data_IF_826475578813
#
_entry.id   IF_826475578813
#
_cell.length_a   1.000
_cell.length_b   1.000
_cell.length_c   1.000
_cell.angle_alpha   90.00
_cell.angle_beta   90.00
_cell.angle_gamma   90.00
#
_symmetry.space_group_name_H-M   'P 1'
#
loop_
_entity.id
_entity.type
_entity.pdbx_description
1 polymer ?
#
# COMPACT_ATOMS: atom_id res chain seq x y z
N UNK A 1 0.54 28.30 -12.74
CA UNK A 1 2.07 28.46 -12.81
C UNK A 1 2.22 26.93 -12.99
N UNK A 2 2.64 25.95 -13.92
CA UNK A 2 3.09 24.82 -14.09
C UNK A 2 4.12 24.36 -13.07
N UNK A 3 3.23 22.86 -12.41
CA UNK A 3 4.14 22.53 -11.70
C UNK A 3 5.25 21.83 -12.65
N UNK A 4 6.75 22.52 -12.67
CA UNK A 4 7.74 22.13 -13.25
C UNK A 4 8.78 21.75 -12.39
N UNK A 5 9.39 20.63 -12.31
CA UNK A 5 10.21 20.39 -11.44
C UNK A 5 11.52 21.09 -11.71
N UNK A 6 12.05 21.78 -10.61
CA UNK A 6 13.25 22.18 -11.01
C UNK A 6 14.36 21.25 -11.02
N UNK A 7 15.42 22.02 -11.58
CA UNK A 7 16.51 21.16 -12.26
C UNK A 7 16.27 19.52 -12.71
N UNK A 8 15.11 19.47 -13.41
CA UNK A 8 15.10 18.00 -13.96
C UNK A 8 16.20 17.74 -14.44
N UNK A 9 16.79 18.16 -15.62
CA UNK A 9 17.69 18.00 -16.44
C UNK A 9 19.36 17.03 -15.32
N UNK A 10 19.19 17.61 -14.04
CA UNK A 10 20.26 17.08 -13.26
C UNK A 10 19.36 15.74 -12.61
N UNK A 11 18.43 15.81 -12.67
CA UNK A 11 17.45 14.68 -12.08
C UNK A 11 17.71 13.40 -13.16
N UNK A 12 17.69 13.66 -14.16
CA UNK A 12 17.48 12.37 -15.51
C UNK A 12 18.95 12.25 -15.63
N UNK A 13 20.18 12.96 -15.88
CA UNK A 13 21.17 13.01 -16.59
C UNK A 13 21.74 11.80 -16.01
N UNK A 14 22.10 11.66 -14.51
CA UNK A 14 22.60 9.77 -14.07
C UNK A 14 21.68 8.61 -14.85
N UNK A 15 20.93 8.48 -15.33
CA UNK A 15 20.39 7.77 -15.76
C UNK A 15 20.12 7.25 -17.55
N UNK A 16 20.93 8.57 -17.95
CA UNK A 16 20.98 8.37 -19.27
C UNK A 16 22.04 7.21 -19.87
N UNK A 17 21.79 6.46 -20.72
CA UNK A 17 22.71 5.45 -21.43
C UNK A 17 23.41 6.23 -22.15
N UNK A 18 25.01 6.38 -22.31
CA UNK A 18 26.20 6.41 -23.12
C UNK A 18 25.67 7.02 -24.59
N UNK A 19 25.91 8.10 -24.55
CA UNK A 19 25.65 9.11 -26.00
C UNK A 19 24.33 9.31 -26.00
N UNK A 20 23.51 8.97 -25.13
CA UNK A 20 22.41 9.74 -24.84
C UNK A 20 22.00 11.19 -24.00
N UNK A 21 21.20 12.17 -24.89
CA UNK A 21 21.26 13.22 -24.22
C UNK A 21 19.83 13.78 -24.13
N UNK A 22 19.79 14.54 -22.87
CA UNK A 22 18.30 15.05 -22.57
C UNK A 22 18.02 16.27 -23.63
N UNK A 23 17.09 16.30 -24.13
CA UNK A 23 16.03 17.36 -24.62
C UNK A 23 15.37 18.42 -24.22
N UNK A 24 14.26 17.89 -23.89
CA UNK A 24 13.71 18.68 -22.91
C UNK A 24 12.62 17.79 -22.00
N UNK A 25 11.77 18.38 -20.77
CA UNK A 25 10.95 17.22 -20.19
C UNK A 25 9.39 18.16 -20.61
N UNK A 26 8.02 18.09 -20.59
CA UNK A 26 6.60 18.47 -20.19
C UNK A 26 6.42 18.00 -19.21
N UNK A 27 5.57 18.58 -18.15
CA UNK A 27 5.07 18.18 -17.06
C UNK A 27 3.50 18.25 -17.12
N UNK A 28 2.60 18.05 -16.69
CA UNK A 28 0.77 18.07 -16.43
C UNK A 28 0.59 17.63 -15.45
N UNK A 29 -0.60 17.66 -14.65
CA UNK A 29 -1.06 17.20 -13.44
C UNK A 29 -1.94 15.88 -14.12
N UNK A 30 -1.01 15.02 -13.39
CA UNK A 30 -1.67 13.62 -13.62
C UNK A 30 -3.10 12.94 -13.14
N UNK A 31 -3.04 13.88 -12.24
CA UNK A 31 -4.78 13.65 -10.87
C UNK A 31 -4.97 14.65 -10.56
N UNK A 32 -6.40 14.90 -10.39
CA UNK A 32 -7.14 16.00 -10.22
C UNK A 32 -6.61 16.44 -8.24
N UNK A 33 -6.89 17.58 -8.17
CA UNK A 33 -6.67 18.02 -6.74
C UNK A 33 -7.42 17.52 -5.51
N UNK A 34 -6.99 16.48 -5.23
CA UNK A 34 -7.84 15.50 -3.90
C UNK A 34 -8.18 14.25 -4.09
N UNK A 35 -7.42 14.25 -5.26
CA UNK A 35 -7.07 12.15 -5.34
C UNK A 35 -5.78 11.60 -4.78
N UNK A 36 -5.25 12.38 -4.45
CA UNK A 36 -3.80 11.23 -3.79
C UNK A 36 -3.35 12.77 -2.52
N UNK A 37 -3.87 12.28 -1.21
CA UNK A 37 -3.60 13.41 -0.64
C UNK A 37 -2.25 13.41 0.19
N UNK A 38 -1.14 12.53 -0.13
CA UNK A 38 -0.06 12.62 0.45
C UNK A 38 1.11 13.45 -0.36
N UNK A 39 0.69 13.40 -1.88
CA UNK A 39 1.77 14.29 -2.72
C UNK A 39 0.74 14.58 -3.82
N UNK A 40 1.57 15.25 -4.85
CA UNK A 40 1.12 15.68 -6.40
C UNK A 40 2.19 15.00 -7.30
N UNK A 41 0.90 14.50 -8.09
CA UNK A 41 1.07 13.03 -9.08
C UNK A 41 1.25 14.43 -10.38
N UNK A 42 2.40 13.74 -11.29
CA UNK A 42 2.34 14.90 -12.51
C UNK A 42 2.83 13.28 -13.18
N UNK A 43 2.23 13.47 -14.47
CA UNK A 43 2.34 13.00 -15.75
C UNK A 43 3.84 13.77 -16.42
N UNK A 44 5.14 13.20 -16.47
CA UNK A 44 5.86 13.88 -17.53
C UNK A 44 6.37 12.89 -18.64
N UNK A 45 6.46 13.47 -19.62
CA UNK A 45 7.15 13.10 -21.02
C UNK A 45 8.60 13.49 -21.04
N UNK A 46 9.94 12.77 -21.34
CA UNK A 46 10.75 12.65 -21.26
C UNK A 46 11.78 13.14 -22.86
N UNK A 47 11.78 14.17 -23.42
CA UNK A 47 12.39 13.54 -25.21
C UNK A 47 13.97 13.88 -24.84
N UNK A 48 14.34 12.03 -25.20
CA UNK A 48 15.93 12.23 -25.10
C UNK A 48 16.58 12.00 -26.86
N UNK A 49 17.24 12.08 -26.71
CA UNK A 49 18.05 12.15 -28.35
C UNK A 49 19.06 10.86 -28.07
N UNK A 50 19.49 10.12 -28.65
CA UNK A 50 20.42 8.56 -29.25
C UNK A 50 21.38 9.31 -30.22
N UNK A 51 22.63 8.60 -29.58
CA UNK A 51 23.65 8.44 -30.32
C UNK A 51 23.76 8.90 -31.68
N UNK A 52 22.66 7.71 -32.44
CA UNK A 52 22.12 8.21 -33.84
C UNK A 52 21.34 9.03 -33.76
N UNK A 53 21.10 9.92 -33.54
CA UNK A 53 20.40 11.44 -33.68
C UNK A 53 19.18 11.13 -34.00
N UNK A 54 18.53 10.05 -33.12
CA UNK A 54 17.25 9.40 -33.27
C UNK A 54 16.86 10.30 -32.33
N UNK A 55 15.42 10.29 -32.01
CA UNK A 55 14.81 10.99 -30.77
C UNK A 55 13.68 9.42 -30.09
N UNK A 56 13.77 9.27 -28.47
CA UNK A 56 12.73 8.25 -27.77
C UNK A 56 12.25 9.55 -26.77
N UNK A 57 10.69 9.17 -26.87
CA UNK A 57 9.97 9.92 -25.46
C UNK A 57 9.98 8.73 -24.41
N UNK A 58 10.19 9.16 -23.73
CA UNK A 58 10.43 8.50 -22.06
C UNK A 58 8.91 9.21 -21.00
N UNK A 59 7.66 8.40 -20.70
CA UNK A 59 6.86 8.20 -20.47
C UNK A 59 6.82 7.76 -19.19
N UNK A 60 6.81 8.84 -17.96
CA UNK A 60 6.91 8.74 -16.48
C UNK A 60 5.64 9.80 -15.89
N UNK A 61 5.88 8.96 -14.44
CA UNK A 61 4.95 9.43 -13.41
C UNK A 61 5.86 10.44 -12.79
N UNK A 62 6.20 11.33 -12.26
CA UNK A 62 6.69 11.95 -11.05
C UNK A 62 5.77 12.17 -9.88
N UNK A 63 6.40 11.70 -8.62
CA UNK A 63 5.15 11.62 -7.31
C UNK A 63 6.29 12.78 -6.54
N UNK A 64 5.46 13.93 -6.35
CA UNK A 64 6.10 15.00 -5.24
C UNK A 64 5.35 15.28 -3.88
N UNK A 65 6.49 16.02 -2.77
CA UNK A 65 5.65 16.42 -2.03
C UNK A 65 4.71 17.48 -2.54
N UNK A 66 3.12 17.52 -1.55
CA UNK A 66 2.35 18.90 -1.42
C UNK A 66 2.98 20.08 -0.94
N UNK A 67 2.67 21.50 -0.80
CA UNK A 67 3.00 22.06 -0.29
C UNK A 67 2.80 21.71 0.95
N UNK A 68 4.45 22.48 1.35
CA UNK A 68 4.99 22.35 2.96
C UNK A 68 3.63 23.08 4.52
N UNK A 69 3.13 22.53 5.10
CA UNK A 69 2.23 22.89 6.15
C UNK A 69 1.70 21.56 6.87
N UNK A 70 0.33 21.87 7.08
CA UNK A 70 -0.47 20.59 8.14
C UNK A 70 0.16 19.29 7.27
N UNK A 71 -0.53 18.86 5.88
CA UNK A 71 -0.26 18.12 5.43
C UNK A 71 0.64 17.01 5.19
N UNK A 72 1.92 17.93 5.57
CA UNK A 72 3.30 17.24 6.04
C UNK A 72 3.75 16.52 7.24
N UNK A 73 2.85 17.26 8.38
CA UNK A 73 3.22 16.76 9.61
C UNK A 73 1.80 15.40 9.95
N UNK A 74 1.12 15.77 9.30
CA UNK A 74 -0.22 14.20 9.28
C UNK A 74 0.53 13.32 8.62
N UNK A 75 0.81 13.21 7.51
CA UNK A 75 1.33 12.57 6.80
C UNK A 75 3.22 11.58 7.05
N UNK A 76 4.00 12.52 7.68
CA UNK A 76 5.34 12.98 8.35
C UNK A 76 5.89 12.29 6.91
N UNK A 77 5.71 13.84 6.16
CA UNK A 77 5.78 13.25 4.36
C UNK A 77 7.59 13.13 4.44
N UNK A 78 8.39 13.84 5.30
CA UNK A 78 9.94 13.56 5.55
C UNK A 78 10.44 12.13 5.07
N UNK A 79 9.46 11.38 6.24
CA UNK A 79 9.77 10.04 6.73
C UNK A 79 9.24 9.07 5.17
N UNK A 80 7.63 9.15 5.29
CA UNK A 80 7.10 8.79 4.19
C UNK A 80 7.72 8.87 2.59
N UNK A 81 8.02 9.81 2.20
CA UNK A 81 8.82 9.78 1.06
C UNK A 81 9.91 9.49 0.84
N UNK A 82 11.02 9.43 2.07
CA UNK A 82 12.15 9.25 1.85
C UNK A 82 12.04 7.46 2.08
N UNK A 83 10.72 6.72 2.59
CA UNK A 83 10.79 5.10 2.87
C UNK A 83 10.49 4.86 1.82
N UNK A 84 9.16 5.67 0.93
CA UNK A 84 8.89 4.35 -0.72
C UNK A 84 10.37 4.96 -1.59
N UNK A 85 10.80 5.92 -1.68
CA UNK A 85 12.47 5.99 -2.50
C UNK A 85 12.87 4.93 -2.41
N UNK A 86 13.06 4.85 -0.77
CA UNK A 86 14.31 3.52 -0.50
C UNK A 86 14.04 2.68 -0.96
N UNK A 87 12.90 1.94 -1.14
CA UNK A 87 11.84 0.78 -1.13
C UNK A 87 12.09 0.06 -2.74
N UNK A 88 12.02 1.48 -3.75
CA UNK A 88 12.19 1.17 -4.96
C UNK A 88 13.72 1.10 -5.48
N UNK A 89 14.23 2.59 -4.49
CA UNK A 89 16.05 2.22 -5.08
C UNK A 89 17.24 1.54 -4.32
N UNK A 90 16.79 0.84 -2.85
CA UNK A 90 17.24 -0.19 -2.91
C UNK A 90 17.20 -1.42 -2.51
N UNK A 91 15.44 -1.30 -1.52
CA UNK A 91 14.96 -2.73 -1.23
C UNK A 91 14.90 -3.75 -2.77
N UNK A 92 13.97 -3.10 -3.76
CA UNK A 92 13.66 -3.95 -5.05
C UNK A 92 15.04 -4.98 -5.68
N UNK A 93 16.10 -3.64 -5.38
CA UNK A 93 17.13 -4.25 -6.68
C UNK A 93 17.77 -5.31 -5.46
N UNK A 94 17.63 -5.41 -4.15
CA UNK A 94 18.50 -6.12 -3.49
C UNK A 94 17.47 -7.45 -3.22
N UNK A 95 16.60 -7.29 -3.55
CA UNK A 95 15.49 -8.44 -3.82
C UNK A 95 15.78 -9.21 -4.78
N UNK A 96 16.07 -8.74 -6.03
CA UNK A 96 16.37 -9.25 -7.21
C UNK A 96 17.48 -9.72 -7.36
N UNK A 97 18.35 -9.13 -6.67
CA UNK A 97 19.53 -9.66 -6.60
C UNK A 97 19.85 -10.75 -5.92
N UNK A 98 19.12 -10.60 -4.54
CA UNK A 98 18.87 -12.14 -3.80
C UNK A 98 18.27 -13.40 -4.88
N UNK A 99 17.09 -12.82 -5.44
CA UNK A 99 16.30 -13.88 -6.26
C UNK A 99 17.69 -14.48 -7.63
N UNK A 100 18.20 -13.82 -8.04
CA UNK A 100 19.19 -13.87 -9.10
C UNK A 100 20.28 -14.76 -8.87
N UNK A 101 20.70 -14.82 -6.90
CA UNK A 101 21.60 -15.57 -6.71
C UNK A 101 21.39 -17.07 -6.23
N UNK A 102 19.78 -16.94 -6.49
CA UNK A 102 18.78 -18.16 -5.99
C UNK A 102 18.65 -18.97 -7.23
N UNK A 103 18.61 -18.53 -8.55
CA UNK A 103 18.11 -19.03 -9.91
C UNK A 103 17.18 -18.55 -10.27
N UNK A 104 16.60 -17.81 -9.96
CA UNK A 104 15.05 -16.85 -9.79
C UNK A 104 15.21 -15.43 -10.58
N UNK A 105 15.03 -15.14 -11.83
CA UNK A 105 15.49 -13.77 -12.50
C UNK A 105 13.90 -13.23 -12.24
N UNK A 106 13.66 -11.67 -11.87
CA UNK A 106 12.82 -10.97 -12.19
C UNK A 106 11.72 -11.19 -10.43
N UNK A 107 12.21 -11.90 -9.63
CA UNK A 107 11.96 -11.80 -8.75
C UNK A 107 10.68 -11.23 -8.51
N UNK A 108 11.21 -9.80 -8.30
CA UNK A 108 10.40 -8.55 -8.17
C UNK A 108 10.15 -7.96 -9.22
N UNK A 109 9.18 -8.14 -10.00
CA UNK A 109 8.83 -7.28 -11.17
C UNK A 109 7.08 -7.12 -11.31
N UNK A 110 6.37 -7.26 -10.27
CA UNK A 110 4.78 -6.50 -10.13
C UNK A 110 5.30 -5.19 -9.76
N UNK A 111 6.28 -4.09 -9.56
CA UNK A 111 5.86 -2.88 -8.75
C UNK A 111 6.86 -1.63 -10.26
N UNK A 112 6.35 -0.50 -10.19
CA UNK A 112 7.23 0.47 -11.06
C UNK A 112 8.57 0.22 -11.48
N UNK A 113 8.77 0.52 -12.48
CA UNK A 113 10.59 1.07 -12.72
C UNK A 113 10.59 1.76 -12.18
N UNK A 114 11.54 2.23 -11.60
CA UNK A 114 12.35 3.30 -10.88
C UNK A 114 13.38 4.01 -12.09
N UNK A 115 12.86 5.26 -11.99
CA UNK A 115 14.11 5.95 -13.08
C UNK A 115 14.95 6.64 -12.27
N UNK A 116 14.20 7.50 -11.42
CA UNK A 116 15.55 8.11 -10.70
C UNK A 116 15.04 8.71 -9.42
N UNK A 117 15.31 9.50 -8.68
CA UNK A 117 14.83 10.40 -7.29
C UNK A 117 15.52 11.37 -6.93
N UNK A 118 15.14 11.86 -5.78
CA UNK A 118 15.89 12.77 -4.97
C UNK A 118 15.32 13.32 -4.01
N UNK A 119 15.58 13.43 -2.43
CA UNK A 119 15.24 13.73 -1.60
C UNK A 119 15.21 15.59 -1.40
N UNK A 120 16.25 15.66 -1.60
CA UNK A 120 16.67 17.51 -1.59
C UNK A 120 16.68 17.68 -3.07
N UNK A 121 16.60 19.57 -3.35
CA UNK A 121 17.94 20.11 -3.86
C UNK A 121 19.33 20.31 -3.68
N UNK A 122 19.65 19.93 -2.44
CA UNK A 122 20.95 19.98 -1.60
C UNK A 122 21.31 18.76 -2.09
N UNK A 123 22.54 18.31 -2.92
CA UNK A 123 22.74 17.13 -2.79
C UNK A 123 23.23 16.54 -1.57
N UNK A 124 23.91 17.28 -0.50
CA UNK A 124 24.30 17.18 0.81
C UNK A 124 23.39 17.00 1.99
N UNK A 125 22.03 17.46 1.67
CA UNK A 125 21.15 17.02 2.71
C UNK A 125 20.82 15.57 2.53
N UNK A 126 20.30 14.90 4.29
CA UNK A 126 19.74 13.68 4.30
C UNK A 126 18.22 14.00 4.60
N UNK A 127 17.12 15.17 4.26
CA UNK A 127 16.08 15.36 4.65
C UNK A 127 15.47 15.75 3.85
N UNK A 128 14.13 15.25 3.66
CA UNK A 128 13.65 15.44 2.79
C UNK A 128 12.66 16.81 3.05
N UNK A 129 12.65 17.25 1.23
CA UNK A 129 12.56 18.77 1.37
C UNK A 129 11.66 19.25 0.10
N UNK A 130 11.04 20.08 -0.18
CA UNK A 130 9.23 20.38 -1.23
C UNK A 130 10.26 19.94 -2.73
N UNK A 131 11.31 19.95 -2.99
CA UNK A 131 11.85 19.84 -4.18
C UNK A 131 12.70 18.13 -4.35
N UNK A 132 11.96 17.45 -3.66
CA UNK A 132 11.93 16.10 -3.40
C UNK A 132 11.52 15.28 -4.58
N UNK A 133 11.42 14.53 -5.63
CA UNK A 133 10.60 13.68 -6.48
C UNK A 133 11.14 12.27 -6.28
N UNK A 134 10.41 11.69 -6.80
CA UNK A 134 10.50 10.01 -7.00
C UNK A 134 9.74 9.83 -8.72
N UNK A 135 10.78 9.20 -9.33
CA UNK A 135 10.44 9.46 -10.61
C UNK A 135 10.13 7.99 -11.00
N UNK A 136 8.77 7.38 -11.89
CA UNK A 136 8.67 6.15 -11.85
C UNK A 136 8.07 5.91 -13.21
N UNK A 137 8.48 5.07 -14.26
CA UNK A 137 7.64 4.67 -15.26
C UNK A 137 6.02 4.99 -15.48
N UNK A 138 5.06 5.18 -16.23
CA UNK A 138 4.01 5.62 -16.62
C UNK A 138 3.25 3.89 -17.05
N UNK A 139 2.80 3.75 -15.83
CA UNK A 139 2.23 2.77 -15.75
C UNK A 139 0.56 2.74 -17.16
N UNK A 140 0.52 4.22 -16.93
CA UNK A 140 -1.23 4.05 -17.52
C UNK A 140 -0.54 4.21 -19.49
N UNK A 141 0.67 4.93 -19.51
CA UNK A 141 0.73 5.02 -21.34
C UNK A 141 1.42 3.55 -21.31
N UNK A 142 1.71 2.41 -20.23
CA UNK A 142 1.74 1.13 -20.80
C UNK A 142 0.26 0.43 -20.55
N UNK A 143 -0.52 0.99 -20.38
CA UNK A 143 -2.20 0.67 -20.15
C UNK A 143 -2.46 -0.45 -19.71
N UNK A 144 -2.01 -0.16 -18.37
CA UNK A 144 -2.45 -0.51 -17.06
C UNK A 144 -3.31 0.69 -16.05
N UNK A 145 -4.53 -0.02 -15.54
CA UNK A 145 -5.36 0.71 -15.24
C UNK A 145 -5.69 -0.11 -13.87
N UNK A 146 -6.41 1.54 -12.94
CA UNK A 146 -6.69 0.71 -11.86
C UNK A 146 -8.47 0.44 -11.45
N UNK A 147 -7.99 -0.35 -10.69
CA UNK A 147 -9.77 -0.78 -9.89
C UNK A 147 -10.98 -0.52 -9.69
N UNK A 148 -12.19 -0.62 -9.67
CA UNK A 148 -12.93 0.80 -8.98
C UNK A 148 -13.07 0.10 -7.72
N UNK A 149 -13.01 0.95 -7.07
CA UNK A 149 -12.83 0.91 -5.20
C UNK A 149 -14.55 1.06 -4.22
N UNK A 150 -15.08 0.88 -5.21
CA UNK A 150 -16.56 0.94 -5.22
C UNK A 150 -17.31 -0.58 -4.62
N UNK A 151 -16.55 -0.95 -5.49
CA UNK A 151 -16.68 -2.76 -6.15
C UNK A 151 -16.14 -3.55 -5.32
N UNK A 152 -14.58 -3.36 -5.68
CA UNK A 152 -13.33 -4.05 -5.90
C UNK A 152 -13.08 -5.03 -6.58
N UNK A 153 -12.13 -6.01 -6.58
CA UNK A 153 -11.89 -6.96 -7.78
C UNK A 153 -12.31 -8.09 -7.56
N UNK A 154 -12.84 -8.57 -9.03
CA UNK A 154 -13.16 -10.34 -9.36
C UNK A 154 -12.37 -11.31 -8.72
N UNK A 155 -12.79 -12.34 -8.69
CA UNK A 155 -11.79 -13.57 -8.30
C UNK A 155 -10.17 -13.73 -8.76
N UNK A 156 -10.15 -13.64 -10.31
CA UNK A 156 -9.15 -13.88 -10.82
C UNK A 156 -7.77 -12.78 -10.39
N UNK A 157 -8.70 -11.53 -10.92
CA UNK A 157 -7.92 -10.44 -10.44
C UNK A 157 -7.24 -10.39 -8.82
N UNK A 158 -8.23 -10.88 -7.75
CA UNK A 158 -7.63 -10.55 -6.40
C UNK A 158 -6.59 -12.19 -6.32
N UNK A 159 -6.57 -13.19 -7.03
CA UNK A 159 -5.85 -14.40 -7.05
C UNK A 159 -4.32 -13.93 -7.54
N UNK A 160 -3.92 -13.01 -8.41
CA UNK A 160 -2.89 -12.48 -9.16
C UNK A 160 -2.40 -11.76 -8.19
N UNK A 161 -3.25 -10.62 -7.53
CA UNK A 161 -2.43 -9.36 -6.53
C UNK A 161 -2.68 -10.21 -5.41
N UNK A 162 -3.13 -11.27 -4.60
CA UNK A 162 -2.27 -12.47 -3.51
C UNK A 162 -0.96 -12.56 -4.02
N UNK A 163 -0.81 -13.24 -5.35
CA UNK A 163 0.07 -14.45 -5.71
C UNK A 163 1.46 -13.36 -5.52
N UNK A 164 1.23 -11.77 -6.37
CA UNK A 164 2.33 -11.36 -6.17
C UNK A 164 2.63 -10.54 -4.79
N UNK A 165 1.81 -10.21 -3.82
CA UNK A 165 2.25 -9.97 -2.32
C UNK A 165 2.46 -11.16 -1.88
N UNK A 166 2.40 -12.55 -1.47
CA UNK A 166 3.08 -13.77 -1.49
C UNK A 166 4.52 -13.64 -1.73
N UNK A 167 5.01 -13.14 -3.07
CA UNK A 167 6.15 -13.28 -3.74
C UNK A 167 6.94 -11.90 -2.92
N UNK A 168 6.43 -11.38 -2.46
CA UNK A 168 6.72 -10.16 -1.56
C UNK A 168 7.35 -10.46 -0.53
N UNK A 169 6.62 -11.08 0.22
CA UNK A 169 6.28 -11.40 1.75
C UNK A 169 7.62 -12.69 1.91
N UNK A 170 7.81 -13.21 1.13
CA UNK A 170 8.66 -14.57 1.23
C UNK A 170 10.04 -14.55 0.55
N UNK A 171 10.03 -13.18 0.09
CA UNK A 171 11.45 -12.95 -0.70
C UNK A 171 12.13 -12.33 0.48
N UNK A 172 11.49 -11.12 0.97
CA UNK A 172 11.69 -10.61 2.10
C UNK A 172 12.03 -11.04 3.53
N UNK A 173 11.38 -12.54 3.52
CA UNK A 173 11.67 -13.74 4.82
C UNK A 173 12.95 -14.28 4.48
N UNK A 174 13.04 -14.50 3.20
CA UNK A 174 13.92 -15.68 2.52
C UNK A 174 15.56 -14.55 2.79
N UNK A 175 15.24 -13.56 2.20
CA UNK A 175 15.88 -12.63 2.28
C UNK A 175 16.81 -12.12 3.56
N UNK A 176 16.06 -11.94 4.51
CA UNK A 176 16.05 -11.44 6.21
C UNK A 176 16.87 -13.23 6.59
N UNK A 177 16.25 -14.31 6.73
CA UNK A 177 17.25 -15.54 7.11
C UNK A 177 18.24 -15.77 6.53
N UNK A 178 18.95 -15.43 5.15
CA UNK A 178 19.57 -15.72 4.57
C UNK A 178 20.74 -14.70 4.54
N UNK A 179 20.59 -13.22 5.19
CA UNK A 179 21.37 -12.55 5.27
C UNK A 179 20.96 -11.52 6.11
N UNK A 180 20.90 -11.76 7.18
CA UNK A 180 20.26 -11.13 8.27
C UNK A 180 20.86 -9.59 8.89
N UNK A 181 21.95 -9.82 8.46
CA UNK A 181 23.01 -8.55 8.75
C UNK A 181 22.79 -7.71 7.55
N UNK A 182 22.80 -7.69 6.41
CA UNK A 182 22.43 -7.11 5.24
C UNK A 182 21.22 -6.90 5.42
N UNK A 183 20.20 -7.42 5.83
CA UNK A 183 18.94 -7.01 6.23
C UNK A 183 18.61 -5.85 6.98
N UNK A 184 19.85 -6.12 8.32
CA UNK A 184 19.51 -5.19 9.26
C UNK A 184 19.85 -4.03 8.92
N UNK A 185 21.01 -3.49 8.33
CA UNK A 185 21.86 -2.37 8.04
C UNK A 185 20.90 -1.55 6.60
N UNK A 186 20.48 -2.50 5.78
CA UNK A 186 19.83 -1.94 4.69
C UNK A 186 18.73 -1.67 4.24
N UNK A 187 17.94 -2.56 5.32
CA UNK A 187 16.33 -2.73 4.90
C UNK A 187 15.87 -2.02 6.09
N UNK A 188 15.87 -3.03 7.00
CA UNK A 188 15.61 -2.77 8.30
C UNK A 188 15.70 -1.29 9.25
N UNK A 189 16.78 -1.01 9.20
CA UNK A 189 17.54 0.74 9.67
C UNK A 189 16.34 1.75 9.08
N UNK A 190 15.53 1.35 7.88
CA UNK A 190 14.93 2.00 6.95
C UNK A 190 13.45 2.48 7.64
N UNK A 191 13.26 1.06 7.89
CA UNK A 191 11.68 0.61 8.30
C UNK A 191 10.94 1.13 9.49
N UNK A 192 12.34 1.69 10.55
CA UNK A 192 11.69 1.82 12.04
C UNK A 192 11.25 3.13 11.96
N UNK A 193 9.60 2.69 12.12
CA UNK A 193 8.59 3.94 12.13
C UNK A 193 8.84 4.02 13.72
N UNK A 194 8.90 5.29 14.53
CA UNK A 194 8.35 6.01 15.19
C UNK A 194 6.63 6.78 15.00
N UNK A 195 6.46 6.57 13.95
CA UNK A 195 4.85 6.90 13.57
C UNK A 195 4.32 5.94 14.27
N UNK A 196 3.32 6.06 14.82
CA UNK A 196 2.06 5.57 14.80
C UNK A 196 1.05 6.41 14.62
N UNK A 197 0.65 6.22 13.35
CA UNK A 197 -1.34 6.94 13.11
C UNK A 197 -1.55 6.89 14.50
N UNK A 198 -0.90 7.58 15.62
CA UNK A 198 -2.17 7.47 16.50
C UNK A 198 -2.98 8.55 16.44
N UNK A 199 -4.18 7.96 16.24
CA UNK A 199 -5.57 8.35 16.08
C UNK A 199 -5.73 9.51 17.58
N UNK A 200 -5.99 10.38 17.26
CA UNK A 200 -6.63 10.58 18.78
C UNK A 200 -7.31 10.26 19.40
N UNK A 201 -7.36 10.50 20.42
CA UNK A 201 -8.59 9.44 21.19
C UNK A 201 -10.08 10.16 21.17
N UNK A 202 -10.08 11.38 20.56
CA UNK A 202 -11.62 11.99 20.06
C UNK A 202 -11.33 11.30 19.23
N UNK A 203 -10.53 10.68 18.03
CA UNK A 203 -11.01 10.12 16.35
C UNK A 203 -11.62 8.85 16.73
N UNK A 204 -11.11 8.09 17.32
CA UNK A 204 -11.20 6.91 18.04
C UNK A 204 -12.52 6.59 18.44
N UNK A 205 -12.80 7.46 19.11
CA UNK A 205 -14.28 7.52 19.71
C UNK A 205 -15.51 7.90 18.71
N UNK A 206 -15.25 9.04 17.54
CA UNK A 206 -15.81 9.19 16.36
C UNK A 206 -16.10 8.01 15.64
N UNK A 207 -15.14 7.78 15.38
CA UNK A 207 -15.22 5.87 14.82
C UNK A 207 -16.13 4.50 15.31
N UNK A 208 -15.92 4.75 16.95
CA UNK A 208 -16.68 4.16 17.71
C UNK A 208 -17.90 4.12 17.36
N UNK A 209 -18.42 5.37 17.54
CA UNK A 209 -19.73 5.79 18.02
C UNK A 209 -20.65 5.29 16.36
N UNK A 210 -19.84 5.78 15.46
CA UNK A 210 -20.27 5.62 14.26
C UNK A 210 -20.78 3.99 13.65
N UNK A 211 -19.83 2.83 13.87
CA UNK A 211 -19.92 2.38 14.67
C UNK A 211 -21.19 1.19 15.03
N UNK A 212 -20.84 1.75 15.89
CA UNK A 212 -21.95 1.63 17.03
C UNK A 212 -23.52 1.93 16.73
N UNK A 213 -23.39 3.05 16.01
CA UNK A 213 -24.79 3.78 15.58
C UNK A 213 -25.33 2.40 14.20
N UNK A 214 -24.52 2.10 13.68
CA UNK A 214 -24.39 1.24 12.45
C UNK A 214 -24.80 -0.28 12.85
N UNK A 215 -24.48 -0.51 13.87
CA UNK A 215 -24.71 -2.06 13.99
C UNK A 215 -26.14 -2.20 15.05
N UNK A 216 -26.22 -0.93 15.63
CA UNK A 216 -27.63 -0.95 16.11
C UNK A 216 -28.85 -0.89 15.36
N UNK A 217 -28.42 -0.55 14.14
CA UNK A 217 -29.40 0.05 13.20
C UNK A 217 -29.66 -1.58 12.26
N UNK A 218 -28.53 -2.28 12.12
CA UNK A 218 -28.35 -3.78 11.44
C UNK A 218 -28.94 -4.94 12.26
N UNK A 219 -30.03 -5.71 12.06
CA UNK A 219 -30.90 -6.70 12.31
C UNK A 219 -29.52 -7.85 12.88
N UNK A 220 -28.87 -8.22 11.33
CA UNK A 220 -27.88 -8.86 11.40
C UNK A 220 -26.68 -8.81 12.60
N UNK A 221 -25.90 -7.61 12.93
CA UNK A 221 -25.36 -6.96 13.68
C UNK A 221 -25.73 -7.15 15.13
N UNK A 222 -27.17 -6.96 15.19
CA UNK A 222 -27.44 -6.96 16.76
C UNK A 222 -27.23 -8.01 17.72
N UNK A 223 -27.12 -9.60 17.10
CA UNK A 223 -27.07 -10.49 17.80
C UNK A 223 -25.34 -10.56 18.36
N UNK A 224 -24.60 -9.80 18.01
CA UNK A 224 -23.03 -9.64 17.92
C UNK A 224 -22.64 -8.13 18.63
N UNK A 225 -23.26 -7.65 19.02
CA UNK A 225 -23.14 -6.28 19.65
C UNK A 225 -22.13 -6.18 20.40
N UNK A 226 -22.56 -6.79 21.71
CA UNK A 226 -21.81 -6.88 22.48
C UNK A 226 -19.98 -7.50 22.02
N UNK A 227 -19.84 -8.47 21.61
CA UNK A 227 -18.40 -8.59 21.01
C UNK A 227 -17.79 -7.35 20.15
N UNK A 228 -18.83 -7.10 19.37
CA UNK A 228 -18.22 -5.81 18.35
C UNK A 228 -17.89 -4.60 19.40
N UNK A 229 -18.85 -4.10 20.59
CA UNK A 229 -18.32 -3.33 21.39
C UNK A 229 -17.20 -3.20 22.29
N UNK A 230 -17.11 -4.66 22.35
CA UNK A 230 -16.07 -5.33 23.20
C UNK A 230 -14.55 -4.76 22.26
N UNK A 231 -14.46 -5.29 21.60
CA UNK A 231 -13.60 -5.13 20.32
C UNK A 231 -13.68 -3.54 19.72
N UNK A 232 -14.10 -2.85 20.08
CA UNK A 232 -14.50 -1.46 19.61
C UNK A 232 -13.37 -0.33 20.72
N UNK A 233 -13.80 -1.07 22.08
CA UNK A 233 -13.51 -0.48 23.37
C UNK A 233 -11.77 -1.08 23.53
N UNK A 234 -11.58 -2.16 23.04
CA UNK A 234 -9.85 -2.50 22.73
C UNK A 234 -8.86 -1.45 22.23
N UNK A 235 -9.96 -1.09 20.63
CA UNK A 235 -9.07 -0.02 20.03
C UNK A 235 -8.91 1.24 21.00
N UNK A 236 -9.19 1.57 22.24
CA UNK A 236 -8.90 2.60 23.25
C UNK A 236 -7.75 2.19 23.97
N UNK A 237 -7.10 0.68 24.68
CA UNK A 237 -6.47 0.49 25.26
C UNK A 237 -5.13 0.56 25.16
N UNK A 238 -4.33 1.73 25.73
CA UNK A 238 -2.83 1.87 25.20
C UNK A 238 -1.65 0.78 25.80
N UNK A 239 -2.52 -0.60 25.82
CA UNK A 239 -2.01 -1.71 26.19
C UNK A 239 -1.74 -2.88 24.69
N UNK A 240 -2.46 -2.37 23.70
CA UNK A 240 -1.88 -3.35 22.58
C UNK A 240 -0.74 -2.96 22.09
N UNK A 241 0.69 -3.91 22.37
CA UNK A 241 1.72 -3.98 21.45
C UNK A 241 1.45 -5.18 21.48
N UNK A 242 1.17 -5.03 19.94
CA UNK A 242 1.02 -6.39 19.34
C UNK A 242 2.53 -6.92 18.86
N UNK A 243 2.34 -8.15 19.47
CA UNK A 243 3.62 -9.03 19.09
C UNK A 243 4.21 -9.59 17.98
N UNK A 244 4.79 -8.79 17.38
CA UNK A 244 5.38 -9.41 15.94
C UNK A 244 6.01 -10.42 16.44
N UNK A 245 5.22 -11.42 15.61
CA UNK A 245 5.82 -12.59 15.39
C UNK A 245 6.90 -13.08 14.06
N UNK A 246 8.00 -13.38 14.82
CA UNK A 246 9.29 -13.19 14.04
C UNK A 246 9.21 -14.56 12.41
N UNK A 247 8.53 -15.88 12.69
CA UNK A 247 8.02 -16.72 11.79
C UNK A 247 7.89 -16.07 10.26
N UNK A 248 6.84 -15.22 10.81
CA UNK A 248 5.26 -14.37 9.81
C UNK A 248 6.22 -12.56 9.29
N UNK A 249 7.07 -12.53 10.36
CA UNK A 249 7.94 -11.17 10.06
C UNK A 249 8.33 -10.52 8.80
N UNK A 250 7.92 -9.63 8.00
CA UNK A 250 8.47 -9.08 6.56
C UNK A 250 8.17 -7.84 6.29
N UNK A 251 8.84 -6.95 5.60
CA UNK A 251 7.91 -5.86 5.02
C UNK A 251 7.04 -5.90 4.55
N UNK A 252 5.83 -5.20 5.48
CA UNK A 252 4.44 -5.11 4.55
C UNK A 252 4.08 -3.73 4.15
N UNK A 253 3.46 -3.95 2.92
CA UNK A 253 2.94 -2.58 2.60
C UNK A 253 1.97 -1.43 3.34
N UNK A 254 1.40 -2.30 4.48
CA UNK A 254 0.25 -1.60 5.44
C UNK A 254 -1.12 -0.99 4.42
N UNK A 255 -0.98 -0.44 3.61
CA UNK A 255 -2.11 0.22 2.69
C UNK A 255 -2.11 -0.14 1.06
N UNK A 256 -2.07 -1.79 1.34
CA UNK A 256 -2.35 -2.52 -0.25
C UNK A 256 -3.99 -2.73 -0.11
N UNK A 257 -4.10 -1.73 -1.03
CA UNK A 257 -6.02 -1.46 -1.60
C UNK A 257 -5.95 -1.36 -2.89
N UNK A 258 -7.45 -1.51 -3.37
CA UNK A 258 -7.46 -1.24 -5.20
C UNK A 258 -6.81 -0.35 -5.48
N UNK A 259 -6.55 0.99 -5.01
CA UNK A 259 -6.04 2.12 -5.54
C UNK A 259 -4.67 2.28 -5.67
N UNK A 260 -4.04 1.25 -4.55
CA UNK A 260 -2.75 1.17 -4.55
C UNK A 260 -1.81 -0.15 -5.78
N UNK A 261 -2.65 -0.12 -6.55
CA UNK A 261 -2.26 -1.16 -7.50
C UNK A 261 -2.88 -0.75 -8.91
N UNK A 262 -2.04 -1.06 -10.07
CA UNK A 262 -3.00 -1.06 -11.36
C UNK A 262 -2.87 -2.37 -12.09
N UNK A 263 -3.37 -2.52 -13.10
CA UNK A 263 -3.80 -4.19 -13.51
C UNK A 263 -3.74 -3.94 -15.03
N UNK A 264 -3.14 -4.63 -15.93
CA UNK A 264 -3.01 -5.18 -17.40
C UNK A 264 -4.15 -6.17 -17.42
N UNK A 265 -4.75 -5.57 -18.49
CA UNK A 265 -5.78 -6.69 -19.14
C UNK A 265 -5.19 -6.95 -20.32
N UNK A 266 -6.08 -8.43 -20.16
CA UNK A 266 -6.02 -9.06 -21.87
C UNK A 266 -6.99 -9.75 -22.16
N UNK A 267 -7.95 -9.43 -22.97
CA UNK A 267 -8.98 -10.47 -23.57
C UNK A 267 -9.91 -10.27 -22.10
N UNK A 268 -10.12 -9.51 -21.55
CA UNK A 268 -10.62 -9.20 -20.04
C UNK A 268 -10.17 -10.17 -19.33
N UNK A 269 -9.28 -11.03 -19.32
CA UNK A 269 -8.38 -11.36 -18.26
C UNK A 269 -7.27 -10.63 -17.60
N UNK A 270 -7.06 -10.93 -16.30
CA UNK A 270 -5.56 -9.59 -15.55
C UNK A 270 -4.60 -10.67 -15.72
N UNK A 271 -3.34 -10.01 -16.18
CA UNK A 271 -2.21 -10.45 -16.86
C UNK A 271 -1.05 -9.96 -16.29
N UNK A 272 -0.87 -9.20 -15.70
CA UNK A 272 -0.35 -8.47 -15.08
C UNK A 272 -0.55 -7.65 -13.61
N UNK A 273 0.09 -7.32 -12.29
CA UNK A 273 0.15 -6.62 -11.42
C UNK A 273 1.02 -5.38 -11.47
N UNK A 274 1.21 -3.72 -11.05
CA UNK A 274 1.93 -2.97 -10.62
C UNK A 274 1.59 -2.55 -9.21
N UNK A 275 2.27 -2.58 -8.19
CA UNK A 275 1.90 -2.48 -6.78
C UNK A 275 2.09 -1.35 -6.91
N UNK A 276 1.81 0.05 -6.12
CA UNK A 276 2.35 1.55 -6.23
C UNK A 276 2.43 1.83 -4.61
N UNK A 277 2.74 2.83 -4.54
CA UNK A 277 2.70 3.67 -3.46
C UNK A 277 3.15 3.06 -2.00
N UNK A 278 4.35 3.07 -1.70
CA UNK A 278 5.10 1.99 -0.58
C UNK A 278 5.37 3.21 0.28
N UNK A 279 4.34 4.04 0.86
CA UNK A 279 4.78 5.23 1.57
C UNK A 279 4.84 4.87 3.16
N UNK A 280 3.87 4.10 3.53
CA UNK A 280 3.77 3.53 4.66
C UNK A 280 4.50 2.09 5.28
N UNK A 281 5.32 1.61 3.93
CA UNK A 281 6.13 0.32 4.30
C UNK A 281 6.26 0.11 5.72
N UNK A 282 6.21 -0.91 6.83
CA UNK A 282 6.91 -1.45 7.47
C UNK A 282 7.84 -3.04 8.05
N UNK A 283 8.18 -3.13 9.03
CA UNK A 283 8.35 -4.56 9.37
C UNK A 283 7.06 -5.06 10.33
N UNK A 284 6.58 -5.79 9.84
CA UNK A 284 5.59 -6.60 10.50
C UNK A 284 5.24 -8.03 9.89
N UNK A 285 3.90 -8.25 10.40
CA UNK A 285 3.47 -9.57 10.10
C UNK A 285 2.54 -9.26 8.81
N UNK A 286 3.02 -10.55 7.81
CA UNK A 286 2.56 -10.47 6.42
C UNK A 286 1.02 -10.95 6.45
N UNK A 287 0.42 -10.92 7.86
CA UNK A 287 -1.23 -11.00 7.92
C UNK A 287 -1.61 -9.49 7.68
N UNK A 288 -1.23 -8.69 7.77
CA UNK A 288 -1.36 -7.36 8.03
C UNK A 288 -2.04 -7.06 6.98
N UNK A 289 -1.35 -7.32 5.39
CA UNK A 289 -1.71 -6.58 4.06
C UNK A 289 -2.53 -7.64 3.76
N UNK A 290 -2.42 -9.07 3.62
CA UNK A 290 -3.30 -10.37 3.86
C UNK A 290 -4.78 -10.19 4.29
N UNK A 291 -5.04 -9.52 5.54
CA UNK A 291 -6.11 -9.34 5.82
C UNK A 291 -6.59 -8.13 5.39
N UNK A 292 -5.47 -7.08 5.10
CA UNK A 292 -6.45 -5.62 4.96
C UNK A 292 -7.39 -5.95 3.36
N UNK A 293 -6.27 -6.47 2.35
CA UNK A 293 -7.02 -6.21 0.77
C UNK A 293 -7.95 -7.17 0.94
N UNK A 294 -8.07 -8.26 1.40
CA UNK A 294 -8.90 -9.16 1.22
C UNK A 294 -10.38 -8.46 1.65
N UNK A 295 -10.26 -7.92 2.81
CA UNK A 295 -11.48 -6.83 3.39
C UNK A 295 -11.99 -5.78 2.47
N UNK A 296 -10.62 -4.89 2.52
CA UNK A 296 -11.20 -3.53 1.78
C UNK A 296 -10.98 -3.55 0.05
N UNK A 297 -10.50 -4.22 -0.63
CA UNK A 297 -10.50 -4.35 -1.97
C UNK A 297 -10.91 -5.80 -2.76
N UNK A 298 -11.13 -7.16 -2.46
CA UNK A 298 -11.96 -8.31 -2.60
C UNK A 298 -13.38 -7.90 -3.00
N UNK A 299 -14.29 -8.14 -3.87
CA UNK A 299 -15.67 -7.81 -4.20
C UNK A 299 -16.36 -8.71 -3.18
N UNK A 300 -17.50 -7.91 -2.78
CA UNK A 300 -18.29 -9.00 -1.35
C UNK A 300 -18.60 -10.43 -1.78
N UNK A 301 -19.23 -10.27 -3.20
CA UNK A 301 -19.72 -11.72 -3.22
C UNK A 301 -18.54 -12.85 -3.98
N UNK A 302 -17.63 -12.35 -3.88
CA UNK A 302 -15.96 -13.36 -3.79
C UNK A 302 -15.36 -13.28 -2.73
N UNK A 303 -15.84 -12.54 -1.90
CA UNK A 303 -15.35 -12.87 -0.35
C UNK A 303 -16.16 -13.44 0.47
N UNK A 304 -17.78 -13.64 0.32
CA UNK A 304 -18.21 -14.72 0.72
C UNK A 304 -18.69 -15.99 0.39
N UNK A 305 -18.31 -15.93 -1.06
CA UNK A 305 -17.95 -17.00 -1.75
C UNK A 305 -16.56 -18.01 -1.36
N UNK A 306 -15.45 -16.90 -1.71
CA UNK A 306 -14.32 -17.98 -1.70
C UNK A 306 -13.09 -17.04 -0.62
N UNK A 307 -13.55 -16.27 0.28
CA UNK A 307 -12.36 -15.84 1.27
C UNK A 307 -11.42 -16.82 1.63
N UNK A 308 -11.65 -18.24 1.95
CA UNK A 308 -11.02 -19.32 2.84
C UNK A 308 -10.04 -19.55 1.59
N UNK A 309 -10.39 -19.99 0.46
CA UNK A 309 -9.75 -20.25 -0.97
C UNK A 309 -8.71 -19.45 -1.52
N UNK A 310 -8.87 -17.86 -1.24
CA UNK A 310 -7.97 -16.71 -1.44
C UNK A 310 -6.75 -16.96 -0.28
N UNK A 311 -7.09 -17.10 1.24
CA UNK A 311 -6.42 -17.17 2.10
C UNK A 311 -5.57 -18.60 2.26
N UNK A 312 -5.78 -19.48 1.49
CA UNK A 312 -5.33 -20.68 1.05
C UNK A 312 -4.33 -20.65 -0.22
N UNK A 313 -4.50 -19.86 -1.24
CA UNK A 313 -3.60 -19.85 -2.40
C UNK A 313 -2.64 -18.33 -2.37
N UNK A 314 -2.78 -17.93 -1.49
CA UNK A 314 -1.97 -17.18 -0.87
C UNK A 314 -0.82 -17.73 -0.13
N UNK A 315 -1.07 -18.28 0.93
CA UNK A 315 -0.21 -19.33 1.65
C UNK A 315 0.78 -20.08 0.49
N UNK A 316 -0.25 -20.87 0.04
CA UNK A 316 0.31 -22.01 -1.38
C UNK A 316 1.49 -21.17 -1.75
N UNK A 317 1.08 -19.56 -2.47
CA UNK A 317 2.33 -19.26 -3.19
C UNK A 317 3.31 -18.63 -2.35
N UNK A 318 3.38 -18.40 -0.95
CA UNK A 318 4.06 -18.11 -0.27
C UNK A 318 4.97 -19.15 -0.26
N UNK A 319 4.77 -20.54 0.40
CA UNK A 319 5.27 -21.89 0.72
C UNK A 319 5.99 -21.81 -0.47
N UNK A 320 5.42 -21.95 -1.88
CA UNK A 320 6.37 -22.17 -3.11
C UNK A 320 7.28 -21.32 -3.51
N UNK A 321 7.36 -20.02 -3.00
CA UNK A 321 7.97 -18.92 -3.53
C UNK A 321 9.30 -19.24 -2.16
N UNK A 322 8.87 -19.69 -0.89
CA UNK A 322 10.05 -19.76 -0.21
C UNK A 322 11.14 -20.97 -0.01
N UNK A 323 10.15 -22.08 -1.15
CA UNK A 323 10.85 -23.15 -1.41
C UNK A 323 12.08 -22.65 -2.43
N UNK A 324 11.40 -22.17 -3.75
CA UNK A 324 11.91 -21.27 -4.62
C UNK A 324 13.60 -21.08 -4.51
N UNK A 325 13.28 -20.15 -3.38
CA UNK A 325 14.53 -19.15 -2.65
C UNK A 325 15.16 -19.85 -2.14
N UNK A 326 14.94 -21.68 -1.63
CA UNK A 326 15.64 -22.65 -0.51
C UNK A 326 16.01 -21.91 0.80
N UNK A 327 14.41 -21.41 1.71
CA UNK A 327 14.73 -21.03 2.99
C UNK A 327 13.88 -22.22 3.44
N UNK A 328 14.13 -22.81 4.96
CA UNK A 328 13.90 -23.48 5.26
C UNK A 328 11.81 -22.95 5.33
N UNK A 329 10.74 -24.22 5.33
CA UNK A 329 9.68 -24.21 5.49
C UNK A 329 8.93 -25.17 6.69
N UNK A 330 10.03 -26.00 7.15
CA UNK A 330 9.25 -27.30 7.96
C UNK A 330 8.16 -26.28 8.92
N UNK A 331 8.50 -25.16 9.64
CA UNK A 331 7.45 -24.55 10.72
C UNK A 331 6.63 -23.82 9.80
N UNK A 332 6.42 -23.86 9.25
CA UNK A 332 5.03 -23.03 8.28
C UNK A 332 4.04 -24.12 8.34
N UNK A 333 2.59 -23.73 8.48
CA UNK A 333 1.74 -24.80 8.39
C UNK A 333 0.15 -23.90 8.04
N UNK A 334 -0.63 -24.51 7.38
CA UNK A 334 -1.45 -23.81 7.03
C UNK A 334 -2.87 -23.09 8.43
N UNK A 335 -2.60 -24.02 9.35
CA UNK A 335 -3.28 -23.98 10.36
C UNK A 335 -2.82 -22.34 11.42
N UNK A 336 -1.71 -22.53 11.59
CA UNK A 336 -0.49 -21.61 12.29
C UNK A 336 -0.76 -19.76 11.36
N UNK A 337 -0.57 -20.13 10.04
CA UNK A 337 -1.17 -19.21 9.45
C UNK A 337 -2.42 -18.27 9.30
N UNK A 338 -3.30 -18.63 9.41
CA UNK A 338 -4.83 -18.61 10.07
C UNK A 338 -5.03 -18.40 11.56
N UNK A 339 -4.36 -18.76 12.09
CA UNK A 339 -3.96 -18.11 13.82
C UNK A 339 -3.17 -16.44 13.47
N UNK A 340 -2.32 -16.76 12.60
CA UNK A 340 -1.39 -15.02 12.75
C UNK A 340 -2.72 -14.28 12.12
N UNK A 341 -3.35 -14.74 11.17
CA UNK A 341 -4.40 -14.11 10.55
C UNK A 341 -5.07 -13.66 11.63
N UNK A 342 -5.80 -14.36 11.94
CA UNK A 342 -7.36 -14.20 13.28
C UNK A 342 -6.19 -13.27 15.10
N UNK A 343 -4.99 -13.48 14.88
CA UNK A 343 -4.09 -12.72 15.83
C UNK A 343 -3.84 -10.98 15.06
N UNK A 344 -3.71 -11.04 14.41
CA UNK A 344 -3.24 -9.35 13.26
C UNK A 344 -4.64 -8.73 13.42
N UNK A 345 -5.92 -9.71 12.44
CA UNK A 345 -6.97 -9.30 12.65
C UNK A 345 -7.65 -8.77 13.88
N UNK A 346 -7.21 -9.13 14.96
CA UNK A 346 -8.17 -8.62 16.27
C UNK A 346 -7.19 -7.38 16.85
N UNK A 347 -5.57 -7.72 16.41
CA UNK A 347 -5.14 -6.84 17.37
C UNK A 347 -4.73 -5.47 16.15
N UNK A 348 -5.03 -5.27 14.95
CA UNK A 348 -4.55 -4.36 14.29
C UNK A 348 -5.73 -3.97 13.28
N UNK A 349 -5.76 -5.02 12.44
CA UNK A 349 -6.96 -4.88 11.13
C UNK A 349 -8.27 -4.19 11.72
N UNK A 350 -8.96 -4.80 12.61
CA UNK A 350 -10.31 -4.69 12.86
C UNK A 350 -10.63 -3.01 12.94
N UNK A 351 -9.53 -2.20 13.91
CA UNK A 351 -9.82 -0.58 13.83
C UNK A 351 -9.54 -0.04 12.57
N UNK A 352 -8.25 -0.40 11.82
CA UNK A 352 -7.58 -0.36 10.76
C UNK A 352 -9.05 0.00 9.52
N UNK A 353 -9.29 -1.05 9.16
CA UNK A 353 -10.47 -2.11 8.46
C UNK A 353 -11.68 -0.66 8.57
N UNK A 354 -12.17 -0.25 9.95
CA UNK A 354 -13.44 0.44 10.11
C UNK A 354 -12.95 1.75 9.73
N UNK A 355 -11.84 2.21 10.05
CA UNK A 355 -11.31 3.58 10.18
C UNK A 355 -10.88 3.85 8.17
N UNK A 356 -10.49 3.09 7.67
CA UNK A 356 -10.14 3.11 5.92
C UNK A 356 -11.27 3.23 5.04
N UNK A 357 -12.42 2.02 5.33
CA UNK A 357 -13.53 1.68 5.19
C UNK A 357 -14.81 3.07 4.58
N UNK A 358 -14.09 4.13 5.65
CA UNK A 358 -14.87 5.64 5.56
C UNK A 358 -14.05 6.24 4.05
N UNK A 359 -12.63 6.94 4.13
CA UNK A 359 -12.30 7.07 3.11
C UNK A 359 -12.54 6.54 1.75
N UNK A 360 -12.25 4.93 2.23
CA UNK A 360 -12.48 4.28 0.77
C UNK A 360 -13.74 4.36 -0.03
N UNK A 361 -14.10 4.11 0.64
CA UNK A 361 -16.52 4.27 -0.16
C UNK A 361 -17.02 5.82 0.04
N UNK A 362 -16.07 6.85 0.49
CA UNK A 362 -17.14 7.80 0.78
C UNK A 362 -16.29 8.51 -0.83
N UNK A 363 -17.66 8.94 -1.39
CA UNK A 363 -18.05 9.35 -2.91
C UNK A 363 -16.84 10.81 -3.33
N UNK A 364 -16.61 10.49 -4.43
CA UNK A 364 -15.41 11.62 -4.91
C UNK A 364 -16.32 12.84 -5.01
N UNK A 365 -15.55 13.76 -4.73
CA UNK A 365 -15.81 15.14 -4.67
C UNK A 365 -16.49 15.50 -3.33
N UNK A 366 -16.57 14.80 -2.45
CA UNK A 366 -17.81 14.88 -0.92
C UNK A 366 -16.67 14.42 -0.04
N UNK A 367 -15.02 13.88 -0.68
CA UNK A 367 -14.14 13.78 0.32
C UNK A 367 -13.98 14.98 0.93
N UNK A 368 -13.61 15.31 2.68
CA UNK A 368 -12.96 16.37 2.99
C UNK A 368 -11.68 17.00 2.38
N UNK A 369 -10.84 17.85 2.57
CA UNK A 369 -9.71 18.40 2.56
C UNK A 369 -9.07 18.08 3.83
N UNK A 370 -8.23 17.44 3.89
CA UNK A 370 -7.44 16.81 5.02
C UNK A 370 -6.84 18.50 5.67
N UNK A 371 -6.60 19.72 4.95
CA UNK A 371 -6.52 21.15 5.97
C UNK A 371 -7.44 21.51 6.61
N UNK A 372 -8.79 20.70 6.49
CA UNK A 372 -9.93 20.82 7.59
C UNK A 372 -10.05 19.70 8.47
N UNK A 373 -9.84 19.07 8.69
CA UNK A 373 -9.55 17.57 9.16
C UNK A 373 -8.82 18.07 10.86
N UNK A 374 -8.29 19.18 10.76
CA UNK A 374 -7.61 19.23 12.32
C UNK A 374 -8.21 19.45 13.42
N UNK A 375 -9.81 19.99 13.07
CA UNK A 375 -10.73 20.36 14.00
C UNK A 375 -12.09 19.85 13.33
N UNK A 376 -12.21 19.39 12.94
CA UNK A 376 -13.26 18.49 12.15
C UNK A 376 -13.79 17.40 12.05
N UNK A 377 -14.65 16.75 12.13
CA UNK A 377 -14.41 14.90 12.15
C UNK A 377 -14.18 14.31 11.33
N UNK A 378 -13.35 13.61 11.45
CA UNK A 378 -13.13 12.62 10.67
C UNK A 378 -14.24 11.66 9.43
N UNK A 379 -15.07 11.69 9.94
CA UNK A 379 -16.38 10.97 9.59
C UNK A 379 -16.45 12.14 8.27
N UNK A 380 -17.14 12.79 6.87
CA UNK A 380 -18.02 12.74 6.50
C UNK A 380 -19.69 13.32 6.87
N UNK A 381 -20.12 14.38 6.69
CA UNK A 381 -21.27 15.12 7.09
C UNK A 381 -22.17 15.01 6.09
N UNK A 382 -23.24 13.66 6.70
CA UNK A 382 -24.38 13.76 5.71
C UNK A 382 -24.52 12.28 5.00
N UNK A 383 -25.61 11.55 5.41
CA UNK A 383 -25.28 10.37 5.13
C UNK A 383 -25.33 10.35 3.36
N UNK A 384 -25.71 11.17 2.46
CA UNK A 384 -25.24 11.42 1.26
C UNK A 384 -23.81 11.44 0.85
N UNK A 385 -22.59 11.19 1.95
CA UNK A 385 -21.26 11.35 1.30
C UNK A 385 -20.77 9.66 1.43
N UNK A 386 -21.54 8.79 1.82
CA UNK A 386 -20.94 7.57 1.31
C UNK A 386 -21.56 6.72 0.87
N UNK A 387 -20.95 6.14 0.08
CA UNK A 387 -21.50 4.77 -1.29
C UNK A 387 -22.21 4.05 -0.09
N UNK A 388 -23.46 3.35 -1.02
CA UNK A 388 -24.13 2.66 -0.81
C UNK A 388 -23.45 1.11 -0.27
N UNK A 389 -21.98 0.71 -0.78
CA UNK A 389 -21.50 -0.19 -0.41
C UNK A 389 -20.88 -0.76 0.69
N UNK A 390 -20.45 0.92 1.44
CA UNK A 390 -20.22 0.91 2.47
C UNK A 390 -20.94 -0.34 3.92
N UNK A 391 -22.19 0.38 3.86
CA UNK A 391 -23.05 -0.72 4.99
C UNK A 391 -22.68 -2.23 4.95
N UNK A 392 -22.73 -2.59 3.44
CA UNK A 392 -22.98 -3.99 3.33
C UNK A 392 -21.42 -4.63 3.45
N UNK A 393 -20.47 -3.54 3.09
CA UNK A 393 -19.31 -4.20 3.42
C UNK A 393 -18.66 -4.18 5.02
N UNK A 394 -19.18 -2.84 5.53
CA UNK A 394 -18.53 -3.49 7.31
C UNK A 394 -19.43 -3.98 7.78
N UNK A 395 -20.92 -4.23 6.95
CA UNK A 395 -21.79 -5.87 8.02
C UNK A 395 -20.77 -7.01 7.68
N UNK A 396 -20.64 -7.73 6.58
CA UNK A 396 -19.62 -8.51 6.34
C UNK A 396 -18.49 -9.14 7.51
N UNK A 397 -17.78 -7.89 6.96
CA UNK A 397 -16.27 -7.43 7.78
C UNK A 397 -16.75 -7.91 9.09
N UNK A 398 -17.98 -7.54 10.21
CA UNK A 398 -18.10 -7.49 11.29
C UNK A 398 -18.41 -9.22 11.50
N UNK A 399 -19.73 -9.55 10.54
CA UNK A 399 -19.70 -10.65 10.58
C UNK A 399 -19.09 -12.00 10.60
N UNK A 400 -18.05 -11.63 9.70
CA UNK A 400 -17.08 -12.93 9.41
C UNK A 400 -15.58 -13.27 10.23
N UNK A 401 -15.59 -11.47 10.89
CA UNK A 401 -14.47 -11.39 12.38
C UNK A 401 -15.66 -11.99 13.61
N UNK A 402 -16.38 -11.93 13.28
CA UNK A 402 -17.04 -12.77 14.80
C UNK A 402 -17.10 -14.50 14.82
N UNK A 403 -17.79 -14.13 13.12
CA UNK A 403 -17.96 -15.94 13.03
C UNK A 403 -16.15 -16.76 13.07
N UNK A 404 -15.24 -16.54 12.98
CA UNK A 404 -13.94 -16.90 12.91
C UNK A 404 -13.19 -16.30 13.99
N UNK A 405 -14.16 -16.23 15.30
CA UNK A 405 -13.65 -15.32 16.63
C UNK A 405 -12.16 -14.55 16.33
N UNK A 406 -12.36 -13.84 15.35
CA UNK A 406 -11.17 -12.86 15.03
C UNK A 406 -11.18 -11.25 15.87
N UNK A 407 -12.53 -11.40 16.57
CA UNK A 407 -12.80 -9.91 17.31
C UNK A 407 -13.59 -10.74 18.95
#
# INVERSE_FOLDING_TARGET
MANEIEKFSQLIQPKLKNGQRFVSAKSDKLLASGENYGSVMLRIEILIQNENGGTEILHCVAKTPPAPGLTWYIFDTKLTFKIEMIFYNTVVPILNEFGRSKGVEDLINFVPKYINGRISKDPTSNVVDKDAVILLENLVAEGYTTGNRFVGFDKETSELLLRDLAILHASTIAFRRSRPQDFKDKILSHLIRKFQITLKEEHIEEISDFATKFIKLNENCQPHLHKIEEALRKLHSKDYQTRINELYATIVHHDYWVNNTLIKYRNGAPIQNKMVDFQVIDYHSLANDVTFFLYSSVELSVLQDHIDELYRLYYEKFIETLCKLQSNISEYNFAAFMEECGTIAKEVQFGHLIFLLIPILTLKGKARNLNEMQHCSIIPKGEDTIHENYHKRLQFILLDLVTRKWI
#
